data_IF_960721919535
#
_entry.id   IF_960721919535
#
_cell.length_a   1.000
_cell.length_b   1.000
_cell.length_c   1.000
_cell.angle_alpha   90.00
_cell.angle_beta   90.00
_cell.angle_gamma   90.00
#
_symmetry.space_group_name_H-M   'P 1'
#
loop_
_entity.id
_entity.type
_entity.pdbx_description
1 polymer ?
#
# COMPACT_ATOMS: atom_id res chain seq x y z
N UNK A 1 81.57 -13.02 11.08
CA UNK A 1 81.05 -12.78 11.68
C UNK A 1 80.10 -12.05 10.32
N UNK A 2 78.79 -12.07 9.92
CA UNK A 2 77.63 -12.35 9.02
C UNK A 2 76.45 -11.72 9.26
N UNK A 3 76.45 -10.14 9.50
CA UNK A 3 75.21 -9.49 10.08
C UNK A 3 74.17 -9.60 9.05
N UNK A 4 73.12 -10.04 9.25
CA UNK A 4 71.60 -10.59 8.37
C UNK A 4 70.87 -9.25 9.07
N UNK A 5 70.58 -8.23 8.39
CA UNK A 5 69.65 -7.19 8.05
C UNK A 5 68.72 -7.59 7.53
N UNK A 6 67.54 -8.28 8.58
CA UNK A 6 66.09 -8.17 8.72
C UNK A 6 65.13 -7.50 8.32
N UNK A 7 64.99 -6.48 6.79
CA UNK A 7 63.92 -5.66 6.86
C UNK A 7 62.51 -6.25 7.04
N UNK A 8 61.92 -5.50 7.87
CA UNK A 8 59.92 -6.13 7.66
C UNK A 8 59.47 -5.46 6.31
N UNK A 9 58.97 -5.53 5.64
CA UNK A 9 58.21 -5.35 4.41
C UNK A 9 57.33 -5.37 4.99
N UNK A 10 56.57 -4.47 5.28
CA UNK A 10 54.84 -3.78 5.28
C UNK A 10 54.00 -4.07 4.19
N UNK A 11 53.09 -5.16 3.99
CA UNK A 11 52.71 -5.38 2.82
C UNK A 11 51.52 -4.59 3.27
N UNK A 12 51.20 -3.43 2.66
CA UNK A 12 49.74 -2.56 3.22
C UNK A 12 48.45 -2.96 2.03
N UNK A 13 47.73 -4.03 2.77
CA UNK A 13 46.41 -4.54 2.60
C UNK A 13 45.43 -3.73 1.98
N UNK A 14 45.52 -2.77 1.06
CA UNK A 14 44.08 -1.94 0.25
C UNK A 14 43.23 -3.36 0.31
N UNK A 15 42.06 -3.26 1.09
CA UNK A 15 40.77 -3.97 0.76
C UNK A 15 39.97 -2.66 -0.18
N UNK A 16 39.72 -3.54 -1.66
CA UNK A 16 38.82 -2.68 -2.24
C UNK A 16 37.64 -3.04 -1.96
N UNK A 17 36.69 -2.45 -1.19
CA UNK A 17 35.57 -2.43 -1.25
C UNK A 17 35.14 -2.71 -2.47
N UNK A 18 34.68 -3.39 -3.23
CA UNK A 18 33.44 -3.54 -4.50
C UNK A 18 32.47 -3.30 -3.81
N UNK A 19 31.87 -2.03 -4.08
CA UNK A 19 30.47 -1.81 -4.25
C UNK A 19 29.87 -2.50 -5.08
N UNK A 20 29.47 -4.18 -4.87
CA UNK A 20 28.68 -4.79 -5.66
C UNK A 20 27.05 -3.24 -5.39
N UNK A 21 27.25 -3.00 -7.29
CA UNK A 21 25.79 -2.01 -7.10
C UNK A 21 24.69 -3.16 -7.35
N UNK A 22 24.00 -2.83 -6.34
CA UNK A 22 22.46 -3.72 -6.23
C UNK A 22 22.19 -2.35 -7.54
N UNK A 23 21.87 -3.73 -8.37
CA UNK A 23 20.26 -2.81 -8.96
C UNK A 23 19.43 -2.49 -8.16
N UNK A 24 19.12 -0.91 -7.81
CA UNK A 24 18.39 -0.40 -7.09
C UNK A 24 16.74 -0.54 -7.99
N UNK A 25 15.91 -1.36 -7.28
CA UNK A 25 14.71 -1.79 -7.81
C UNK A 25 14.35 -0.49 -8.41
N UNK A 26 13.42 -0.13 -9.65
CA UNK A 26 13.78 1.41 -10.15
C UNK A 26 12.27 1.47 -9.00
N UNK A 27 12.19 1.93 -8.12
CA UNK A 27 11.16 2.70 -7.12
C UNK A 27 10.29 3.53 -8.37
N UNK A 28 9.55 3.57 -9.35
CA UNK A 28 8.90 3.64 -9.97
C UNK A 28 7.66 4.80 -9.14
N UNK A 29 8.60 6.21 -9.00
CA UNK A 29 7.56 7.09 -7.76
C UNK A 29 5.87 7.30 -8.79
N UNK A 30 5.40 6.63 -7.99
CA UNK A 30 3.55 6.95 -8.40
C UNK A 30 2.99 8.54 -7.58
N UNK A 31 4.06 9.45 -8.02
CA UNK A 31 3.35 10.79 -8.00
C UNK A 31 1.65 11.34 -7.78
N UNK A 32 1.30 10.53 -7.91
CA UNK A 32 -0.09 10.91 -8.57
C UNK A 32 -0.25 12.48 -7.43
N UNK A 33 -0.06 13.44 -7.78
CA UNK A 33 0.19 14.87 -7.68
C UNK A 33 -1.77 15.18 -6.99
N UNK A 34 -2.59 14.38 -7.74
CA UNK A 34 -3.94 15.19 -7.83
C UNK A 34 -4.60 14.33 -6.44
N UNK A 35 -4.02 14.43 -5.26
CA UNK A 35 -5.16 13.73 -4.53
C UNK A 35 -6.82 14.43 -4.23
N UNK A 36 -7.10 14.28 -5.58
CA UNK A 36 -8.31 15.27 -5.50
C UNK A 36 -9.00 14.00 -5.63
N UNK A 37 -10.29 13.79 -4.60
CA UNK A 37 -11.18 12.60 -4.91
C UNK A 37 -12.08 12.78 -5.81
N UNK A 38 -12.15 11.17 -6.43
CA UNK A 38 -12.58 10.96 -7.95
C UNK A 38 -13.93 11.71 -8.51
N UNK A 39 -14.49 12.36 -8.85
CA UNK A 39 -15.92 12.43 -9.71
C UNK A 39 -17.15 11.25 -8.71
N UNK A 40 -17.80 11.20 -7.59
CA UNK A 40 -18.70 11.16 -6.62
C UNK A 40 -18.30 9.93 -6.61
N UNK A 41 -17.14 9.17 -5.10
CA UNK A 41 -16.70 8.37 -4.62
C UNK A 41 -18.27 7.73 -3.76
N UNK A 42 -18.39 6.63 -4.13
CA UNK A 42 -19.75 5.88 -3.00
C UNK A 42 -18.71 4.98 -2.21
N UNK A 43 -18.25 4.84 -2.12
CA UNK A 43 -17.83 3.96 -0.63
C UNK A 43 -16.58 4.54 -0.32
N UNK A 44 -15.92 4.34 1.03
CA UNK A 44 -14.69 4.33 1.31
C UNK A 44 -13.81 2.66 2.16
N UNK A 45 -13.38 2.28 1.26
CA UNK A 45 -12.76 1.01 2.21
C UNK A 45 -10.66 1.35 2.52
N UNK A 46 -10.91 0.81 3.95
CA UNK A 46 -9.61 0.33 4.19
C UNK A 46 -8.76 -1.24 4.11
N UNK A 47 -7.84 -1.45 3.80
CA UNK A 47 -7.44 -2.22 3.46
C UNK A 47 -5.96 -2.53 4.07
N UNK A 48 -6.04 -3.37 5.20
CA UNK A 48 -4.81 -4.16 5.69
C UNK A 48 -4.02 -5.06 5.12
N UNK A 49 -3.03 -5.48 5.10
CA UNK A 49 -2.31 -6.22 4.34
C UNK A 49 -1.28 -6.37 5.38
N UNK A 50 -0.78 -7.77 5.40
CA UNK A 50 0.80 -7.84 5.93
C UNK A 50 1.35 -8.19 4.90
N UNK A 51 0.91 -8.63 3.97
CA UNK A 51 2.06 -8.87 2.08
C UNK A 51 2.38 -7.62 1.24
N UNK A 52 1.58 -7.58 0.81
CA UNK A 52 1.26 -6.51 0.10
C UNK A 52 1.00 -5.36 0.39
N UNK A 53 1.97 -4.17 -0.27
CA UNK A 53 2.50 -2.58 0.61
C UNK A 53 2.23 -1.42 -0.89
N UNK A 54 2.18 -1.99 -1.81
CA UNK A 54 1.20 -0.91 -3.07
C UNK A 54 -0.21 -1.03 -3.69
N UNK A 55 -0.23 0.02 -3.75
CA UNK A 55 -2.10 0.12 -4.47
C UNK A 55 -2.25 -0.48 -5.52
N UNK A 56 -0.89 -0.73 -6.37
CA UNK A 56 -1.31 -1.73 -7.43
C UNK A 56 -1.78 -2.69 -7.57
N UNK A 57 -1.84 -3.36 -6.05
CA UNK A 57 -1.51 -5.22 -5.59
C UNK A 57 -3.57 -4.71 -5.34
N UNK A 58 -4.13 -3.68 -5.22
CA UNK A 58 -5.62 -3.62 -5.15
C UNK A 58 -6.50 -2.76 -6.23
N UNK A 59 -5.63 -1.87 -6.86
CA UNK A 59 -6.44 -0.77 -7.76
C UNK A 59 -6.30 -1.69 -9.49
N UNK A 60 -5.73 -2.66 -9.66
CA UNK A 60 -5.52 -3.08 -10.84
C UNK A 60 -6.99 -4.57 -11.08
N UNK A 61 -6.90 -4.79 -9.40
CA UNK A 61 -8.32 -6.25 -9.32
C UNK A 61 -9.35 -5.73 -10.56
N UNK A 62 -10.34 -6.66 -10.47
CA UNK A 62 -11.63 -7.03 -11.15
C UNK A 62 -12.33 -7.38 -9.88
N UNK A 63 -13.28 -6.48 -9.71
CA UNK A 63 -14.33 -6.60 -8.64
C UNK A 63 -15.59 -7.07 -8.94
N UNK A 64 -15.65 -8.33 -9.26
CA UNK A 64 -17.22 -8.98 -9.59
C UNK A 64 -17.97 -8.75 -8.38
N UNK A 65 -19.17 -8.90 -8.53
CA UNK A 65 -20.23 -8.46 -9.92
C UNK A 65 -19.92 -7.50 -10.46
N UNK A 66 -19.67 -6.33 -9.42
CA UNK A 66 -19.88 -4.92 -9.54
C UNK A 66 -19.09 -3.65 -10.52
N UNK A 67 -18.13 -4.82 -11.07
CA UNK A 67 -16.74 -4.13 -11.44
C UNK A 67 -16.31 -2.59 -11.07
N UNK A 68 -16.39 -2.83 -9.87
CA UNK A 68 -15.79 -1.75 -8.85
C UNK A 68 -14.55 -1.24 -9.23
N UNK A 69 -14.16 0.17 -9.00
CA UNK A 69 -12.94 0.30 -9.40
C UNK A 69 -12.28 1.17 -7.89
N UNK A 70 -11.32 0.85 -7.77
CA UNK A 70 -10.63 1.36 -6.57
C UNK A 70 -9.25 2.43 -6.81
N UNK A 71 -9.65 3.83 -6.41
CA UNK A 71 -8.40 4.79 -6.68
C UNK A 71 -7.92 4.48 -4.99
N UNK A 72 -6.47 5.42 -5.13
CA UNK A 72 -6.14 5.48 -3.87
C UNK A 72 -6.97 6.76 -3.07
N UNK A 73 -6.87 6.53 -1.98
CA UNK A 73 -7.22 7.88 -1.39
C UNK A 73 -6.62 8.39 -0.37
N UNK A 74 -5.92 7.74 0.53
CA UNK A 74 -4.48 8.20 1.14
C UNK A 74 -3.72 6.77 1.20
N UNK A 75 -2.33 7.23 0.86
CA UNK A 75 -1.16 6.60 0.72
C UNK A 75 -0.26 6.83 2.27
N UNK A 76 -0.15 6.39 2.99
CA UNK A 76 1.03 6.63 3.85
C UNK A 76 2.86 6.82 3.70
N UNK A 77 3.13 6.98 2.65
CA UNK A 77 3.82 7.23 2.56
C UNK A 77 4.94 8.46 2.79
N UNK A 78 5.35 8.42 4.05
CA UNK A 78 6.96 8.23 3.93
C UNK A 78 7.25 7.71 5.79
N UNK A 79 6.30 8.45 6.64
CA UNK A 79 6.94 8.40 7.66
C UNK A 79 5.80 7.77 8.91
N UNK A 80 4.87 7.53 8.87
CA UNK A 80 4.14 6.61 9.74
C UNK A 80 3.83 5.51 9.33
N UNK A 81 3.89 5.16 8.33
CA UNK A 81 3.75 3.76 7.60
C UNK A 81 5.11 2.76 8.42
N UNK A 82 6.32 3.44 8.09
CA UNK A 82 7.49 2.76 9.23
C UNK A 82 7.69 2.97 10.82
N UNK A 83 6.73 3.70 11.64
CA UNK A 83 6.16 4.01 12.94
C UNK A 83 4.94 3.03 13.21
N UNK A 84 4.32 2.53 12.49
CA UNK A 84 3.39 1.71 12.97
C UNK A 84 3.90 0.28 12.58
N UNK A 85 4.66 -0.10 11.25
CA UNK A 85 6.02 -1.16 11.73
C UNK A 85 6.60 -1.46 12.66
N UNK A 86 7.10 -0.43 13.24
CA UNK A 86 8.09 -0.38 14.38
C UNK A 86 7.44 -0.36 15.73
N UNK A 87 6.29 0.56 15.82
CA UNK A 87 6.06 0.42 17.20
C UNK A 87 5.27 -0.77 17.91
N UNK A 88 6.25 -1.15 18.63
CA UNK A 88 5.50 -2.40 19.41
C UNK A 88 4.55 -2.62 20.56
N UNK A 89 4.08 -1.58 20.34
CA UNK A 89 2.56 -1.19 21.79
C UNK A 89 1.24 -1.12 21.20
N UNK A 90 1.46 -1.28 19.00
CA UNK A 90 -0.21 -1.39 18.84
C UNK A 90 -0.14 -2.46 18.57
N UNK A 91 -1.71 -2.81 18.51
CA UNK A 91 -2.45 -4.40 18.24
C UNK A 91 -2.05 -4.71 16.31
N UNK A 92 -1.56 -4.03 15.77
CA UNK A 92 -1.69 -3.86 14.21
C UNK A 92 0.01 -4.01 13.28
N UNK A 93 0.79 -5.06 14.78
CA UNK A 93 1.75 -4.93 14.05
C UNK A 93 2.17 -5.90 12.75
N UNK A 94 3.31 -4.88 11.78
CA UNK A 94 3.30 -5.59 10.51
C UNK A 94 2.47 -5.41 9.53
N UNK A 95 1.06 -4.44 9.66
CA UNK A 95 -0.22 -4.52 8.82
C UNK A 95 0.06 -3.29 7.96
N UNK A 96 0.30 -2.90 6.71
CA UNK A 96 0.09 -1.96 5.72
C UNK A 96 -1.67 -1.84 5.83
N UNK A 97 -1.64 -0.65 6.13
CA UNK A 97 -3.12 0.08 5.94
C UNK A 97 -2.81 1.47 4.97
N UNK A 98 -4.32 0.91 4.29
CA UNK A 98 -4.17 2.00 2.92
C UNK A 98 -5.80 1.68 3.02
N UNK A 99 -6.04 2.94 2.33
CA UNK A 99 -7.55 3.56 1.77
C UNK A 99 -7.99 4.12 0.40
N UNK A 100 -8.67 3.77 0.27
CA UNK A 100 -9.14 3.47 -1.10
C UNK A 100 -10.72 4.63 -1.13
N UNK A 101 -10.63 5.06 -2.72
CA UNK A 101 -12.11 5.47 -3.11
C UNK A 101 -12.57 4.23 -3.55
N UNK A 102 -13.66 3.91 -3.65
CA UNK A 102 -14.67 3.09 -4.67
C UNK A 102 -15.63 3.47 -5.60
N UNK A 103 -15.52 3.28 -6.48
CA UNK A 103 -16.24 4.24 -7.76
C UNK A 103 -16.89 2.91 -8.49
N UNK A 104 -18.27 3.25 -9.45
CA UNK A 104 -18.35 2.68 -10.62
C UNK A 104 -17.93 3.39 -11.86
N UNK A 105 -17.43 2.18 -12.66
CA UNK A 105 -17.33 3.15 -14.12
C UNK A 105 -18.13 4.27 -14.62
N UNK A 106 -17.42 5.06 -15.31
CA UNK A 106 -18.89 5.99 -15.95
C UNK A 106 -19.44 5.57 -17.03
N UNK A 107 -20.76 5.85 -16.49
CA UNK A 107 -22.50 5.41 -17.62
C UNK A 107 -22.74 3.89 -16.90
N UNK A 108 -21.94 3.51 -16.17
CA UNK A 108 -22.68 1.84 -15.12
C UNK A 108 -23.56 2.34 -13.96
N UNK A 109 -24.72 2.35 -14.46
CA UNK A 109 -25.90 2.63 -13.79
C UNK A 109 -26.16 1.66 -12.90
N UNK A 110 -26.12 -0.02 -13.25
CA UNK A 110 -26.60 -1.13 -12.52
C UNK A 110 -25.00 -1.26 -11.68
N UNK A 111 -23.99 -1.29 -11.61
CA UNK A 111 -22.83 -0.92 -10.48
C UNK A 111 -23.51 0.29 -9.48
N UNK A 112 -24.28 1.18 -10.33
CA UNK A 112 -24.06 2.26 -9.33
C UNK A 112 -25.58 2.29 -8.22
N UNK A 113 -26.99 1.58 -8.86
CA UNK A 113 -28.01 1.03 -8.25
C UNK A 113 -27.71 -0.01 -7.14
N UNK A 114 -27.13 -1.01 -7.73
CA UNK A 114 -26.71 -2.07 -6.85
C UNK A 114 -25.79 -2.06 -5.59
N UNK A 115 -24.69 -1.38 -5.63
CA UNK A 115 -24.15 -0.99 -4.63
C UNK A 115 -24.78 0.09 -3.64
N UNK A 116 -25.40 0.80 -4.02
CA UNK A 116 -26.10 1.88 -3.66
C UNK A 116 -27.13 1.01 -2.39
N UNK A 117 -28.11 0.44 -3.16
CA UNK A 117 -29.09 -0.71 -2.61
C UNK A 117 -28.86 -1.78 -1.49
N UNK A 118 -27.30 -2.27 -1.72
CA UNK A 118 -26.86 -3.27 -0.95
C UNK A 118 -25.77 -2.55 0.14
N UNK A 119 -25.49 -1.62 0.13
CA UNK A 119 -24.70 -0.51 0.78
C UNK A 119 -23.37 -0.95 0.84
N UNK A 120 -22.12 -0.37 2.09
CA UNK A 120 -21.25 -0.62 2.35
C UNK A 120 -20.79 -2.06 2.60
N UNK A 121 -21.31 -2.64 3.32
CA UNK A 121 -21.17 -4.06 3.77
C UNK A 121 -20.97 -5.08 2.30
N UNK A 122 -21.95 -5.25 1.94
CA UNK A 122 -21.62 -5.82 0.33
C UNK A 122 -20.48 -5.53 -0.23
N UNK A 123 -20.06 -4.38 -0.36
CA UNK A 123 -18.91 -3.55 -0.97
C UNK A 123 -18.13 -4.55 -0.09
N UNK A 124 -17.69 -4.37 0.77
CA UNK A 124 -16.80 -4.56 1.72
C UNK A 124 -16.49 -6.32 1.64
N UNK A 125 -17.92 -7.13 1.26
CA UNK A 125 -17.38 -8.54 0.69
C UNK A 125 -16.59 -8.72 -0.21
N UNK A 126 -17.69 -8.07 -1.52
CA UNK A 126 -17.11 -8.00 -2.61
C UNK A 126 -15.51 -8.05 -2.84
N UNK A 127 -15.27 -6.51 -2.25
CA UNK A 127 -13.71 -6.43 -2.29
C UNK A 127 -12.96 -7.13 -1.73
N UNK A 128 -13.37 -7.72 -0.55
CA UNK A 128 -12.49 -8.58 0.30
C UNK A 128 -12.45 -10.04 -0.12
N UNK A 129 -13.41 -10.97 -1.34
CA UNK A 129 -13.58 -11.78 -1.58
C UNK A 129 -12.37 -11.80 -3.09
N UNK A 130 -12.54 -10.65 -3.57
CA UNK A 130 -11.91 -10.45 -4.82
C UNK A 130 -10.28 -10.27 -4.82
N UNK A 131 -9.72 -9.81 -3.70
CA UNK A 131 -9.10 -9.40 -3.14
C UNK A 131 -8.19 -10.89 -2.53
N UNK A 132 -9.33 -11.74 -2.18
CA UNK A 132 -8.59 -13.29 -1.50
C UNK A 132 -8.56 -14.38 -2.76
N UNK A 133 -9.10 -14.24 -3.99
CA UNK A 133 -9.33 -14.65 -5.24
C UNK A 133 -7.95 -14.32 -5.83
N UNK A 134 -7.86 -13.45 -5.92
CA UNK A 134 -6.67 -12.93 -6.91
C UNK A 134 -5.65 -12.40 -6.87
N UNK A 135 -5.27 -12.49 -4.85
CA UNK A 135 -3.86 -12.11 -4.57
C UNK A 135 -3.80 -13.03 -3.47
N UNK A 136 -2.74 -13.31 -3.54
CA UNK A 136 -2.13 -13.82 -1.63
C UNK A 136 -1.92 -13.04 -0.59
N UNK A 137 -2.55 -11.72 -0.77
CA UNK A 137 -2.24 -10.37 -0.09
C UNK A 137 -2.57 -10.74 1.46
N UNK A 138 -3.22 -11.42 2.31
CA UNK A 138 -3.56 -11.72 3.12
C UNK A 138 -4.16 -10.60 3.67
N UNK A 139 -5.01 -10.33 2.92
CA UNK A 139 -5.37 -8.73 3.49
C UNK A 139 -7.19 -8.75 4.20
N UNK A 140 -7.26 -7.63 4.90
CA UNK A 140 -8.44 -7.45 5.51
C UNK A 140 -9.57 -6.20 5.53
N UNK A 141 -10.70 -6.27 4.42
CA UNK A 141 -11.38 -5.19 3.88
C UNK A 141 -12.11 -4.56 4.88
N UNK A 142 -12.34 -3.17 5.45
CA UNK A 142 -13.30 -2.74 5.86
C UNK A 142 -14.25 -1.05 5.17
N UNK A 143 -15.38 -1.22 5.03
CA UNK A 143 -15.85 -0.22 3.95
C UNK A 143 -17.08 0.67 4.63
N UNK A 144 -16.78 2.13 4.43
CA UNK A 144 -18.14 2.94 4.72
C UNK A 144 -18.71 3.75 3.82
N UNK A 145 -19.92 4.07 3.96
CA UNK A 145 -20.55 5.05 2.81
C UNK A 145 -19.55 6.65 2.72
N UNK A 146 -20.00 6.99 1.56
CA UNK A 146 -19.43 7.93 1.44
C UNK A 146 -19.65 9.30 1.89
N UNK A 147 -21.02 9.32 2.82
CA UNK A 147 -20.72 10.38 4.21
C UNK A 147 -19.50 10.44 4.65
N UNK A 148 -19.15 9.29 5.24
CA UNK A 148 -17.88 8.95 6.49
C UNK A 148 -16.77 9.35 5.16
N UNK A 149 -16.78 9.20 3.81
CA UNK A 149 -15.49 9.47 3.09
C UNK A 149 -14.46 10.24 4.06
N UNK A 150 -14.36 11.44 3.97
CA UNK A 150 -13.98 12.36 4.93
C UNK A 150 -13.12 11.86 6.01
N UNK A 151 -13.60 11.33 6.86
CA UNK A 151 -13.39 10.97 8.20
C UNK A 151 -12.36 9.63 7.74
N UNK A 152 -12.53 8.82 7.12
CA UNK A 152 -11.91 7.70 6.94
C UNK A 152 -11.08 7.54 5.40
N UNK A 153 -10.93 8.21 4.89
CA UNK A 153 -9.93 9.19 3.83
C UNK A 153 -8.57 9.82 4.54
N UNK A 154 -9.49 10.85 5.27
CA UNK A 154 -8.49 11.88 5.63
C UNK A 154 -8.39 11.18 7.36
N UNK A 155 -8.05 10.45 7.82
CA UNK A 155 -8.54 9.92 9.09
C UNK A 155 -7.04 9.96 9.57
N UNK A 156 -6.81 11.28 10.70
CA UNK A 156 -5.86 11.94 11.59
C UNK A 156 -4.70 11.60 10.81
N UNK A 157 -4.58 12.89 10.15
CA UNK A 157 -3.62 14.10 9.98
C UNK A 157 -2.92 14.43 11.64
N UNK A 158 -3.76 13.67 12.52
CA UNK A 158 -2.88 14.64 13.56
C UNK A 158 -2.81 13.69 15.01
N UNK A 159 -3.05 12.25 15.21
CA UNK A 159 -2.98 11.08 15.62
C UNK A 159 -1.31 10.40 15.58
#
# INVERSE_FOLDING_TARGET
>A
MIAINTLPILLMSFIAIAITSTKAGEFTFEYNSDNSPPHNPLFACEIKSTKCRRSYHYTRLNYHPLDLKLSVCYNPFMIKAWYHYLNFARKNRGEFVSTYYVTCPLGDKQCLIESQRKGSNYVQEVVQAEIDEQTDCNASVRCWEAKNLVEHCYKNQHD
#
